data_IF_503941153349
#
_entry.id   IF_503941153349
#
_cell.length_a   1.000
_cell.length_b   1.000
_cell.length_c   1.000
_cell.angle_alpha   90.00
_cell.angle_beta   90.00
_cell.angle_gamma   90.00
#
_symmetry.space_group_name_H-M   'P 1'
#
loop_
_entity.id
_entity.type
_entity.pdbx_description
1 polymer ?
#
# COMPACT_ATOMS: atom_id res chain seq x y z
N UNK A 1 -8.93 15.37 -15.90
CA UNK A 1 -9.12 13.88 -15.16
C UNK A 1 -10.51 13.80 -14.98
N UNK A 2 -11.60 12.75 -15.64
CA UNK A 2 -12.83 12.37 -15.03
C UNK A 2 -12.65 11.39 -14.11
N UNK A 3 -13.21 11.75 -12.83
CA UNK A 3 -12.89 11.22 -11.73
C UNK A 3 -14.38 10.90 -11.26
N UNK A 4 -14.35 9.55 -11.30
CA UNK A 4 -15.81 8.56 -10.59
C UNK A 4 -16.08 8.70 -9.16
N UNK A 5 -17.10 9.19 -8.56
CA UNK A 5 -17.42 9.26 -7.21
C UNK A 5 -17.88 7.99 -6.69
N UNK A 6 -17.36 7.22 -5.81
CA UNK A 6 -17.68 6.00 -5.10
C UNK A 6 -18.80 5.96 -3.98
N UNK A 7 -19.41 5.89 -3.78
CA UNK A 7 -20.30 6.20 -2.05
C UNK A 7 -20.89 4.92 -1.68
N UNK A 8 -20.17 4.33 -0.77
CA UNK A 8 -20.65 2.68 -0.36
C UNK A 8 -21.15 2.76 1.28
N UNK A 9 -21.52 2.02 1.42
CA UNK A 9 -22.23 1.97 3.49
C UNK A 9 -21.80 0.92 3.59
N UNK A 10 -20.17 1.25 4.71
CA UNK A 10 -20.06 0.13 5.13
C UNK A 10 -20.16 -0.36 6.40
N UNK A 11 -19.68 -1.63 6.77
CA UNK A 11 -20.25 -1.87 8.30
C UNK A 11 -19.49 -1.41 8.92
N UNK A 12 -19.91 -0.57 10.17
CA UNK A 12 -19.25 -0.02 11.74
C UNK A 12 -17.88 -0.63 11.66
N UNK A 13 -17.83 -1.85 11.71
CA UNK A 13 -16.68 -2.57 12.38
C UNK A 13 -15.86 -2.67 11.19
N UNK A 14 -15.66 -2.17 10.07
CA UNK A 14 -14.99 -2.05 8.69
C UNK A 14 -14.52 -0.80 8.95
N UNK A 15 -15.50 -0.17 9.18
CA UNK A 15 -15.06 1.53 9.22
C UNK A 15 -13.78 1.98 10.74
N UNK A 16 -14.52 0.82 11.63
CA UNK A 16 -13.37 1.20 13.21
C UNK A 16 -12.12 0.86 12.39
N UNK A 17 -12.00 -0.97 11.78
CA UNK A 17 -10.84 -1.11 11.37
C UNK A 17 -10.10 -0.07 10.66
N UNK A 18 -10.94 0.43 9.57
CA UNK A 18 -10.34 1.73 8.43
C UNK A 18 -9.49 3.06 9.37
N UNK A 19 -10.47 3.34 10.17
CA UNK A 19 -10.01 4.57 10.74
C UNK A 19 -8.55 3.91 11.89
N UNK A 20 -8.74 2.98 12.51
CA UNK A 20 -7.35 2.49 13.28
C UNK A 20 -5.92 2.32 11.92
N UNK A 21 -6.60 1.80 10.78
CA UNK A 21 -5.12 1.64 10.03
C UNK A 21 -5.13 3.02 9.22
N UNK A 22 -5.32 3.86 8.94
CA UNK A 22 -5.48 5.49 8.70
C UNK A 22 -4.26 6.16 9.66
N UNK A 23 -4.94 5.95 11.14
CA UNK A 23 -4.70 6.23 12.08
C UNK A 23 -2.93 5.94 12.31
N UNK A 24 -2.55 4.45 11.67
CA UNK A 24 -1.11 4.04 12.20
C UNK A 24 -0.48 4.16 10.81
N UNK A 25 -0.88 4.79 9.53
CA UNK A 25 -0.63 4.69 8.25
C UNK A 25 -0.25 6.25 7.89
N UNK A 26 -1.14 7.03 8.42
CA UNK A 26 -1.12 8.40 8.14
C UNK A 26 -1.72 8.91 6.91
N UNK A 27 -1.98 7.99 6.58
CA UNK A 27 -2.83 7.74 4.78
C UNK A 27 -3.91 8.73 5.29
N UNK A 28 -4.68 9.38 3.86
CA UNK A 28 -6.01 10.40 3.97
C UNK A 28 -7.23 8.46 3.63
N UNK A 29 -8.36 8.99 4.03
CA UNK A 29 -9.38 7.82 3.90
C UNK A 29 -9.49 7.20 2.26
N UNK A 30 -9.57 8.35 1.55
CA UNK A 30 -9.44 8.19 0.35
C UNK A 30 -8.54 7.00 -0.25
N UNK A 31 -7.20 7.60 0.26
CA UNK A 31 -6.08 6.51 -0.25
C UNK A 31 -5.78 5.43 0.20
N UNK A 32 -6.15 5.07 1.39
CA UNK A 32 -6.78 3.80 1.94
C UNK A 32 -7.29 2.88 1.14
N UNK A 33 -8.81 3.39 1.02
CA UNK A 33 -9.14 2.95 -0.48
C UNK A 33 -9.29 2.37 -1.28
N UNK A 34 -8.62 3.34 -2.03
CA UNK A 34 -8.15 3.44 -3.49
C UNK A 34 -7.07 2.50 -3.61
N UNK A 35 -5.36 2.83 -2.72
CA UNK A 35 -4.57 1.76 -2.48
C UNK A 35 -5.40 -0.16 -2.22
N UNK A 36 -6.29 -0.02 -0.91
CA UNK A 36 -7.14 -1.63 -1.05
C UNK A 36 -7.72 -1.75 -2.14
N UNK A 37 -8.80 -0.89 -2.73
CA UNK A 37 -9.29 -1.01 -4.27
C UNK A 37 -8.29 -1.79 -5.23
N UNK A 38 -6.79 -1.11 -5.55
CA UNK A 38 -6.29 -1.11 -6.48
C UNK A 38 -5.55 -2.91 -6.40
N UNK A 39 -5.29 -3.31 -5.13
CA UNK A 39 -5.21 -4.17 -4.36
C UNK A 39 -5.36 -5.54 -4.43
N UNK A 40 -6.97 -5.32 -4.23
CA UNK A 40 -7.67 -6.10 -4.13
C UNK A 40 -8.16 -6.75 -6.04
N UNK A 41 -8.27 -5.42 -6.73
CA UNK A 41 -8.48 -5.65 -8.44
C UNK A 41 -7.11 -6.06 -8.98
N UNK A 42 -6.34 -6.18 -8.33
CA UNK A 42 -5.08 -6.39 -9.13
C UNK A 42 -4.32 -5.17 -9.91
N UNK A 43 -4.97 -3.71 -10.02
CA UNK A 43 -5.22 -2.83 -10.05
C UNK A 43 -3.76 -2.25 -9.63
N UNK A 44 -3.12 -2.52 -9.18
CA UNK A 44 -1.49 -1.85 -8.77
C UNK A 44 -1.11 -1.50 -9.64
N UNK A 45 -1.49 -0.51 -10.75
CA UNK A 45 -1.08 -0.50 -11.94
C UNK A 45 -0.17 1.19 -11.91
N UNK A 46 0.03 1.43 -10.36
CA UNK A 46 0.66 2.71 -10.74
C UNK A 46 1.28 3.20 -9.58
N UNK A 47 2.21 1.72 -9.00
CA UNK A 47 3.41 1.96 -8.31
C UNK A 47 4.52 0.84 -9.85
N UNK A 48 4.65 1.53 -10.32
CA UNK A 48 5.59 1.36 -11.44
C UNK A 48 6.23 0.06 -11.20
N UNK A 49 6.23 -1.16 -11.86
CA UNK A 49 6.72 -2.55 -11.62
C UNK A 49 8.48 -2.18 -11.33
N UNK A 50 9.17 -0.98 -11.78
CA UNK A 50 10.43 -0.51 -11.67
C UNK A 50 10.64 0.05 -9.84
N UNK A 51 9.37 0.98 -9.88
CA UNK A 51 9.55 1.43 -8.25
C UNK A 51 9.45 0.06 -7.32
N UNK A 52 8.45 -1.06 -7.32
CA UNK A 52 8.64 -2.23 -6.36
C UNK A 52 9.77 -3.20 -6.72
N UNK A 53 10.58 -3.34 -7.71
CA UNK A 53 12.12 -4.05 -8.09
C UNK A 53 12.97 -3.34 -8.00
N UNK A 54 12.85 -1.06 -7.52
CA UNK A 54 14.02 -0.40 -6.95
C UNK A 54 13.89 -1.18 -5.50
N UNK A 55 12.73 -1.25 -5.02
CA UNK A 55 12.10 -1.20 -3.76
C UNK A 55 13.27 -2.57 -3.13
N UNK A 56 12.64 -3.87 -4.20
CA UNK A 56 13.02 -5.23 -3.40
C UNK A 56 14.50 -5.36 -3.96
N UNK A 57 15.12 -4.65 -4.78
CA UNK A 57 16.74 -4.59 -4.57
C UNK A 57 17.51 -3.85 -3.90
N UNK A 58 17.22 -2.56 -3.79
CA UNK A 58 17.75 -2.07 -1.99
C UNK A 58 17.45 -2.60 -1.30
N UNK A 59 15.99 -3.42 -0.99
CA UNK A 59 16.41 -4.60 0.12
C UNK A 59 17.36 -5.65 0.30
N UNK A 60 17.24 -6.02 -0.82
CA UNK A 60 17.68 -7.31 -1.28
C UNK A 60 19.62 -7.05 -0.56
N UNK A 61 20.28 -5.82 -1.43
CA UNK A 61 21.14 -5.54 -1.25
C UNK A 61 21.90 -5.24 0.62
N UNK A 62 20.91 -4.78 1.01
CA UNK A 62 21.22 -4.71 2.62
C UNK A 62 21.21 -5.78 3.45
N UNK A 63 20.12 -7.22 2.72
CA UNK A 63 20.58 -8.44 3.35
C UNK A 63 21.59 -8.90 2.97
N UNK A 64 22.02 -8.80 1.57
CA UNK A 64 23.42 -9.06 1.10
C UNK A 64 24.59 -8.45 2.08
N UNK A 65 24.78 -7.29 2.52
CA UNK A 65 25.25 -6.44 3.30
C UNK A 65 25.22 -7.23 4.59
N UNK A 66 24.36 -7.12 5.35
CA UNK A 66 24.25 -8.20 6.34
C UNK A 66 24.77 -9.82 6.74
N UNK A 67 24.26 -10.00 5.32
CA UNK A 67 24.85 -11.74 5.23
C UNK A 67 26.34 -11.44 5.33
N UNK A 68 26.81 -10.43 5.03
CA UNK A 68 28.74 -10.64 4.62
C UNK A 68 28.89 -10.47 5.88
N UNK A 69 28.45 -9.26 6.82
CA UNK A 69 29.22 -8.83 8.49
C UNK A 69 28.89 -10.23 9.45
N UNK A 70 28.71 -11.54 8.96
CA UNK A 70 27.84 -12.26 9.70
C UNK A 70 29.40 -13.57 9.15
N UNK A 71 29.83 -13.38 8.53
CA UNK A 71 30.83 -14.43 7.68
C UNK A 71 32.41 -13.96 8.73
#
# INVERSE_FOLDING_TARGET
>A
MNTAQLGVRIPSNLNERLSAFISQTGMSKTEVVINALASYMGCSSEISLTERMTSLEAKMAMLETLSREVD
#
